data_IF_614062006897
#
_entry.id   IF_614062006897
#
_cell.length_a   1.000
_cell.length_b   1.000
_cell.length_c   1.000
_cell.angle_alpha   90.00
_cell.angle_beta   90.00
_cell.angle_gamma   90.00
#
_symmetry.space_group_name_H-M   'P 1'
#
loop_
_entity.id
_entity.type
_entity.pdbx_description
1 polymer ?
#
# COMPACT_ATOMS: atom_id res chain seq x y z
N UNK A 1 -9.61 -7.58 -2.11
CA UNK A 1 -10.53 -6.60 -2.24
C UNK A 1 -9.26 -5.65 -3.09
N UNK A 2 -10.36 -5.50 -4.43
CA UNK A 2 -9.01 -5.14 -5.42
C UNK A 2 -8.60 -3.72 -5.30
N UNK A 3 -7.52 -3.20 -5.37
CA UNK A 3 -7.02 -1.88 -5.15
C UNK A 3 -8.10 -0.81 -5.71
N UNK A 4 -8.08 0.55 -5.24
CA UNK A 4 -9.22 1.49 -5.99
C UNK A 4 -8.58 1.71 -7.46
N UNK A 5 -7.16 1.62 -7.65
CA UNK A 5 -7.05 1.74 -9.46
C UNK A 5 -7.36 0.45 -9.85
N UNK A 6 -7.22 -0.35 -9.53
CA UNK A 6 -7.56 -2.12 -10.29
C UNK A 6 -9.07 -1.66 -10.52
N UNK A 7 -9.93 -1.49 -9.40
CA UNK A 7 -11.52 -0.90 -9.51
C UNK A 7 -11.24 -0.07 -11.32
N UNK A 8 -10.71 1.27 -11.14
CA UNK A 8 -10.80 2.18 -12.18
C UNK A 8 -10.00 1.30 -13.63
N UNK A 9 -9.33 0.24 -13.59
CA UNK A 9 -8.82 -0.13 -15.04
C UNK A 9 -9.94 -1.25 -15.19
N UNK A 10 -10.19 -1.60 -14.51
CA UNK A 10 -11.23 -2.52 -14.73
C UNK A 10 -12.56 -2.11 -15.59
N UNK A 11 -13.06 -0.56 -14.77
CA UNK A 11 -14.32 0.00 -15.41
C UNK A 11 -13.91 0.75 -16.79
N UNK A 12 -12.71 0.99 -16.62
CA UNK A 12 -12.08 1.86 -18.48
C UNK A 12 -12.30 0.31 -19.44
N UNK A 13 -11.65 -0.80 -19.32
CA UNK A 13 -11.55 -1.96 -19.89
C UNK A 13 -13.06 -2.63 -20.19
N UNK A 14 -13.78 -2.48 -19.43
CA UNK A 14 -15.39 -2.58 -19.59
C UNK A 14 -16.55 -1.71 -20.34
N UNK A 15 -16.24 -0.45 -19.96
CA UNK A 15 -16.53 0.22 -20.65
C UNK A 15 -16.22 0.76 -22.07
N UNK A 16 -14.81 -0.11 -22.22
CA UNK A 16 -14.26 0.23 -23.76
C UNK A 16 -14.81 -1.15 -24.52
N UNK A 17 -15.16 -2.20 -24.28
CA UNK A 17 -15.12 -3.43 -24.10
C UNK A 17 -17.13 -2.80 -24.94
N UNK A 18 -17.59 -2.48 -24.07
CA UNK A 18 -19.33 -1.73 -24.46
C UNK A 18 -19.60 -0.74 -25.13
N UNK A 19 -18.08 0.01 -25.91
CA UNK A 19 -18.19 0.97 -26.69
C UNK A 19 -18.92 2.39 -26.87
N UNK A 20 -18.37 2.41 -25.00
CA UNK A 20 -18.65 3.62 -24.35
C UNK A 20 -17.47 4.38 -24.47
N UNK A 21 -17.08 5.17 -24.56
CA UNK A 21 -16.15 6.89 -24.77
C UNK A 21 -16.05 7.20 -23.17
N UNK A 22 -14.95 6.89 -22.64
CA UNK A 22 -14.36 7.63 -21.22
C UNK A 22 -13.23 7.81 -21.34
N UNK A 23 -12.62 8.39 -20.39
CA UNK A 23 -11.67 9.11 -20.10
C UNK A 23 -10.94 8.47 -18.83
N UNK A 24 -9.48 8.39 -18.58
CA UNK A 24 -8.59 8.25 -17.59
C UNK A 24 -7.97 9.58 -17.24
N UNK A 25 -7.97 9.97 -15.68
CA UNK A 25 -7.49 10.87 -15.00
C UNK A 25 -6.56 10.58 -14.09
N UNK A 26 -5.50 11.18 -14.24
CA UNK A 26 -4.49 10.68 -13.26
C UNK A 26 -4.44 12.35 -12.96
N UNK A 27 -3.95 11.58 -11.07
CA UNK A 27 -3.13 13.11 -10.30
C UNK A 27 -1.46 12.65 -10.78
N UNK A 28 -1.05 14.06 -11.60
CA UNK A 28 0.29 13.68 -11.50
C UNK A 28 1.53 15.20 -11.03
N UNK A 29 0.89 15.99 -10.10
CA UNK A 29 1.28 16.78 -9.52
C UNK A 29 0.38 17.61 -8.19
N UNK A 30 1.17 17.74 -6.89
CA UNK A 30 0.54 18.01 -5.93
C UNK A 30 1.63 19.45 -5.47
N UNK A 31 0.58 20.40 -5.28
CA UNK A 31 1.44 21.64 -4.05
C UNK A 31 0.77 21.97 -3.17
N UNK A 32 1.17 21.72 -1.60
CA UNK A 32 0.49 21.89 -0.74
C UNK A 32 -0.18 20.89 -0.15
N UNK A 33 -1.60 20.92 0.58
CA UNK A 33 -2.06 19.80 1.18
C UNK A 33 -3.42 19.23 -0.08
N UNK A 34 -2.90 18.22 -0.50
CA UNK A 34 -3.88 17.66 -1.56
C UNK A 34 -4.78 16.44 -0.82
N UNK A 35 -6.35 16.41 -1.14
CA UNK A 35 -6.82 15.14 -0.29
C UNK A 35 -6.35 13.90 -0.95
N UNK A 36 -5.64 13.63 -2.38
CA UNK A 36 -5.61 12.47 -3.12
C UNK A 36 -3.73 12.36 -3.60
N UNK A 37 -2.69 11.68 -3.32
CA UNK A 37 -1.37 12.11 -3.80
C UNK A 37 -1.55 11.55 -5.19
N UNK A 38 -0.03 12.16 -5.75
CA UNK A 38 0.46 11.66 -7.10
C UNK A 38 0.10 10.02 -7.28
N UNK A 39 0.12 9.81 -8.55
CA UNK A 39 -0.62 8.18 -9.09
C UNK A 39 -2.15 8.07 -8.87
N UNK A 40 -2.94 8.62 -8.39
CA UNK A 40 -4.40 8.85 -7.89
C UNK A 40 -5.35 8.85 -9.10
N UNK A 41 -5.92 7.66 -9.59
CA UNK A 41 -6.74 7.75 -10.53
C UNK A 41 -8.35 7.87 -10.58
N UNK A 42 -8.86 7.85 -11.55
CA UNK A 42 -10.44 8.15 -12.16
C UNK A 42 -10.52 7.93 -13.31
N UNK A 43 -11.46 6.65 -13.37
CA UNK A 43 -12.17 6.53 -14.96
C UNK A 43 -13.16 7.47 -14.90
N UNK A 44 -14.19 8.48 -15.96
CA UNK A 44 -15.09 9.10 -16.32
C UNK A 44 -15.79 8.79 -18.01
N UNK A 45 -16.92 8.30 -17.45
CA UNK A 45 -17.91 7.62 -18.99
C UNK A 45 -18.29 9.07 -19.68
N UNK A 46 -18.42 8.93 -20.82
CA UNK A 46 -19.76 9.69 -21.62
C UNK A 46 -20.44 10.66 -20.76
N UNK A 47 -21.69 9.81 -20.01
CA UNK A 47 -23.02 9.68 -19.15
C UNK A 47 -22.58 10.34 -17.78
N UNK A 48 -20.91 10.58 -17.88
CA UNK A 48 -20.50 11.06 -16.36
C UNK A 48 -20.50 9.86 -14.98
N UNK A 49 -20.48 8.80 -15.59
CA UNK A 49 -19.84 7.87 -14.31
C UNK A 49 -19.13 7.58 -14.41
N UNK A 50 -18.76 7.95 -12.71
CA UNK A 50 -17.02 7.54 -12.56
C UNK A 50 -17.25 6.45 -11.59
N UNK A 51 -15.31 6.07 -11.46
CA UNK A 51 -14.86 5.45 -10.48
C UNK A 51 -13.78 5.74 -10.58
N UNK A 52 -13.08 5.58 -9.09
CA UNK A 52 -11.82 6.09 -8.43
C UNK A 52 -12.26 7.57 -7.78
N UNK A 53 -11.02 7.98 -7.51
CA UNK A 53 -11.17 9.29 -7.16
C UNK A 53 -9.70 10.22 -7.87
N UNK A 54 -9.71 11.92 -7.73
CA UNK A 54 -8.43 12.56 -7.88
C UNK A 54 -8.22 13.98 -7.06
N UNK A 55 -9.73 13.90 -6.20
CA UNK A 55 -9.88 15.27 -5.28
C UNK A 55 -10.44 15.02 -4.09
N UNK A 56 -11.27 13.93 -4.43
CA UNK A 56 -12.41 13.41 -3.01
C UNK A 56 -13.91 14.21 -2.97
N UNK A 57 -13.59 15.34 -4.46
CA UNK A 57 -15.10 15.48 -4.73
C UNK A 57 -15.32 16.36 -5.65
N UNK A 58 -15.03 18.21 -5.48
CA UNK A 58 -15.16 18.88 -6.17
C UNK A 58 -14.69 19.25 -7.45
N UNK A 59 -13.96 18.60 -7.82
CA UNK A 59 -12.61 17.87 -9.26
C UNK A 59 -13.20 17.50 -10.02
N UNK A 60 -14.16 15.99 -9.14
CA UNK A 60 -14.79 15.34 -10.00
C UNK A 60 -16.08 15.49 -10.18
N UNK A 61 -16.71 16.68 -9.52
CA UNK A 61 -18.08 17.30 -9.62
C UNK A 61 -17.83 17.92 -11.22
N UNK A 62 -16.91 19.25 -11.50
CA UNK A 62 -16.34 19.91 -12.47
C UNK A 62 -15.99 19.37 -13.62
N UNK A 63 -15.24 17.82 -13.45
CA UNK A 63 -14.96 16.78 -14.82
C UNK A 63 -16.51 16.39 -15.26
N UNK A 64 -17.16 16.09 -14.19
CA UNK A 64 -18.38 15.19 -14.23
C UNK A 64 -19.30 16.40 -15.30
N UNK A 65 -19.84 17.50 -15.02
CA UNK A 65 -20.26 18.18 -15.37
C UNK A 65 -19.64 19.43 -16.78
N UNK A 66 -18.70 19.22 -17.07
CA UNK A 66 -18.31 19.13 -18.35
C UNK A 66 -18.32 17.94 -19.53
N UNK A 67 -18.10 16.61 -18.75
CA UNK A 67 -18.71 15.79 -19.51
C UNK A 67 -19.87 15.49 -20.41
N UNK A 68 -20.52 15.90 -19.70
CA UNK A 68 -22.61 15.97 -19.20
C UNK A 68 -22.81 17.23 -20.15
N UNK A 69 -22.18 18.44 -19.85
CA UNK A 69 -22.33 19.16 -21.10
C UNK A 69 -21.71 19.03 -22.52
N UNK A 70 -20.85 18.60 -22.44
CA UNK A 70 -20.22 18.59 -23.89
C UNK A 70 -19.45 17.23 -24.48
N UNK A 71 -20.06 16.38 -23.64
CA UNK A 71 -19.19 15.34 -24.08
C UNK A 71 -18.16 15.11 -24.02
N UNK A 72 -17.31 13.63 -24.15
CA UNK A 72 -15.99 13.65 -24.19
C UNK A 72 -15.03 14.14 -25.96
N UNK A 73 -15.16 15.18 -25.84
CA UNK A 73 -14.92 15.93 -26.96
C UNK A 73 -13.31 16.17 -27.30
N UNK A 74 -12.03 15.38 -26.23
CA UNK A 74 -11.05 15.18 -26.29
C UNK A 74 -10.39 14.22 -27.43
N UNK A 75 -9.57 14.65 -28.12
CA UNK A 75 -8.93 13.38 -28.70
C UNK A 75 -7.30 12.55 -28.17
N UNK A 76 -7.03 14.15 -28.00
CA UNK A 76 -5.45 13.54 -27.49
C UNK A 76 -5.37 14.11 -25.94
N UNK A 77 -4.81 13.26 -24.87
CA UNK A 77 -4.25 13.55 -23.38
C UNK A 77 -4.23 15.23 -23.49
N UNK A 78 -4.56 15.41 -21.88
CA UNK A 78 -4.84 17.31 -21.72
C UNK A 78 -4.36 17.14 -20.37
N UNK A 79 -3.01 18.58 -20.17
CA UNK A 79 -3.12 18.66 -18.56
C UNK A 79 -3.69 19.86 -18.19
N UNK A 80 -4.48 19.42 -17.05
CA UNK A 80 -5.52 20.52 -16.28
C UNK A 80 -4.86 20.61 -15.17
N UNK A 81 -5.09 21.99 -14.49
CA UNK A 81 -4.23 22.26 -13.46
C UNK A 81 -5.36 22.98 -12.17
N UNK A 82 -6.30 22.95 -11.91
CA UNK A 82 -6.32 23.37 -10.72
C UNK A 82 -6.25 24.15 -8.95
N UNK A 83 -6.67 24.99 -8.74
CA UNK A 83 -6.38 25.79 -7.74
C UNK A 83 -5.25 26.94 -7.94
N UNK A 84 -5.28 27.38 -9.12
CA UNK A 84 -3.76 28.42 -8.96
C UNK A 84 -4.56 29.55 -8.57
N UNK A 85 -5.68 30.05 -7.95
CA UNK A 85 -5.77 31.13 -7.13
C UNK A 85 -6.50 30.52 -5.59
N UNK A 86 -6.45 31.40 -4.74
CA UNK A 86 -7.23 30.73 -3.58
C UNK A 86 -8.66 30.94 -3.74
N UNK A 87 -9.07 31.46 -4.63
CA UNK A 87 -10.72 31.46 -4.81
C UNK A 87 -10.92 30.33 -5.62
N UNK A 88 -10.00 30.01 -6.34
CA UNK A 88 -10.39 28.54 -6.78
C UNK A 88 -9.73 27.38 -6.42
N UNK A 89 -8.77 27.40 -5.58
CA UNK A 89 -8.55 26.48 -4.77
C UNK A 89 -9.59 26.25 -3.66
N UNK A 90 -10.33 27.45 -3.00
CA UNK A 90 -11.53 27.36 -1.66
C UNK A 90 -12.65 26.60 -2.56
N UNK A 91 -13.05 26.83 -4.19
CA UNK A 91 -14.24 26.51 -5.22
C UNK A 91 -13.89 25.28 -5.21
N UNK A 92 -13.18 24.62 -5.79
CA UNK A 92 -12.27 23.52 -5.62
C UNK A 92 -12.15 22.20 -4.15
N UNK A 93 -12.53 22.96 -3.62
CA UNK A 93 -12.35 21.98 -1.48
C UNK A 93 -10.46 21.66 -1.44
N UNK A 94 -9.96 22.86 -2.41
CA UNK A 94 -8.68 22.97 -1.67
C UNK A 94 -8.33 23.73 -0.82
N UNK A 95 -8.62 23.59 0.75
CA UNK A 95 -8.94 24.66 1.87
C UNK A 95 -7.61 25.30 2.26
N UNK A 96 -6.17 24.66 2.04
CA UNK A 96 -5.24 25.16 2.46
C UNK A 96 -4.29 25.70 0.82
N UNK A 97 -5.40 26.07 0.28
CA UNK A 97 -4.61 26.44 -1.13
C UNK A 97 -3.20 25.98 -1.90
N UNK A 98 -4.06 24.84 -1.82
CA UNK A 98 -3.85 23.56 -2.83
C UNK A 98 -3.17 23.87 -3.97
N UNK A 99 -2.68 23.07 -5.00
CA UNK A 99 -2.51 23.02 -6.32
C UNK A 99 -2.77 21.49 -6.90
N UNK A 100 -3.36 21.33 -7.62
CA UNK A 100 -3.33 19.99 -8.49
C UNK A 100 -3.32 19.96 -9.41
N UNK A 101 -2.43 18.98 -10.53
CA UNK A 101 -2.38 18.64 -11.46
C UNK A 101 -2.39 17.39 -12.01
N UNK A 102 -3.85 17.49 -13.40
CA UNK A 102 -3.85 16.59 -14.00
C UNK A 102 -3.76 16.26 -15.49
N UNK A 103 -3.63 14.64 -15.45
CA UNK A 103 -3.65 13.91 -17.10
C UNK A 103 -5.13 13.44 -17.13
N UNK A 104 -5.52 14.13 -18.37
CA UNK A 104 -6.95 13.53 -18.63
C UNK A 104 -6.97 13.03 -20.58
N UNK A 105 -6.88 11.63 -19.95
CA UNK A 105 -6.63 10.51 -21.06
C UNK A 105 -7.78 10.31 -21.84
N UNK A 106 -8.28 10.83 -23.16
CA UNK A 106 -9.29 9.91 -23.93
C UNK A 106 -9.05 8.53 -24.44
N UNK A 107 -9.72 7.50 -23.69
CA UNK A 107 -9.26 6.47 -24.03
C UNK A 107 -9.70 5.50 -25.41
N UNK A 108 -9.05 4.73 -25.69
CA UNK A 108 -8.63 4.32 -27.30
C UNK A 108 -8.30 2.60 -27.31
N UNK A 109 -8.01 2.14 -27.85
CA UNK A 109 -7.58 0.58 -28.49
C UNK A 109 -5.93 1.05 -28.19
N UNK A 110 -5.39 1.92 -28.81
CA UNK A 110 -3.67 2.23 -28.26
C UNK A 110 -3.72 2.94 -26.88
N UNK A 111 -4.59 2.94 -26.47
CA UNK A 111 -4.84 3.38 -24.31
C UNK A 111 -3.91 1.77 -23.37
N UNK A 112 -4.24 0.61 -24.72
CA UNK A 112 -3.86 -0.66 -23.72
C UNK A 112 -4.30 -1.15 -22.48
N UNK A 113 -6.08 -0.62 -22.14
CA UNK A 113 -6.45 -0.70 -20.83
C UNK A 113 -6.54 -2.22 -20.42
N UNK A 114 -6.77 -3.12 -21.16
CA UNK A 114 -6.87 -4.74 -21.57
C UNK A 114 -5.52 -5.41 -21.25
N UNK A 115 -4.40 -4.98 -21.55
CA UNK A 115 -3.27 -5.38 -21.74
C UNK A 115 -2.40 -4.96 -19.97
N UNK A 116 -3.02 -3.72 -19.31
CA UNK A 116 -2.40 -2.94 -18.58
C UNK A 116 -3.31 -3.91 -16.96
N UNK A 117 -4.99 -3.87 -17.24
CA UNK A 117 -5.48 -4.79 -16.40
C UNK A 117 -4.88 -6.57 -16.18
N UNK A 118 -4.75 -7.10 -17.05
CA UNK A 118 -4.16 -8.14 -17.27
C UNK A 118 -2.78 -8.14 -16.68
N UNK A 119 -2.35 -7.21 -16.65
CA UNK A 119 -0.76 -7.22 -16.05
C UNK A 119 -0.84 -6.92 -14.21
N UNK A 120 -2.09 -6.06 -13.84
CA UNK A 120 -2.11 -5.42 -12.47
C UNK A 120 -2.80 -6.57 -11.91
N UNK A 121 -3.68 -7.44 -12.62
CA UNK A 121 -4.39 -8.68 -12.09
C UNK A 121 -3.20 -10.08 -11.98
N UNK A 122 -2.27 -10.07 -12.69
CA UNK A 122 -1.07 -10.82 -12.62
C UNK A 122 -0.20 -10.03 -11.69
N UNK A 123 -0.21 -9.34 -10.83
CA UNK A 123 0.27 -8.18 -9.72
C UNK A 123 1.91 -8.16 -10.61
N UNK A 124 1.86 -7.66 -11.65
CA UNK A 124 3.37 -7.23 -12.37
C UNK A 124 3.53 -6.01 -12.38
N UNK A 125 4.59 -5.26 -12.04
CA UNK A 125 4.97 -4.47 -11.86
C UNK A 125 5.67 -3.77 -13.39
N UNK A 126 4.56 -2.67 -13.61
CA UNK A 126 4.48 -2.33 -15.19
C UNK A 126 5.01 -0.71 -15.12
N UNK A 127 5.33 -0.20 -15.63
CA UNK A 127 6.01 1.10 -16.00
C UNK A 127 4.89 1.14 -17.81
N UNK A 128 4.06 2.07 -17.35
CA UNK A 128 2.91 2.90 -17.88
C UNK A 128 3.46 4.04 -18.90
N UNK A 129 3.78 4.18 -20.37
CA UNK A 129 4.29 5.38 -20.42
C UNK A 129 3.29 5.79 -21.51
N UNK A 130 2.92 6.67 -21.05
CA UNK A 130 1.88 7.68 -22.28
C UNK A 130 2.51 8.89 -23.14
N UNK A 131 2.22 8.60 -24.26
CA UNK A 131 2.61 10.16 -25.11
C UNK A 131 1.61 10.74 -25.12
N UNK A 132 1.61 11.91 -24.38
CA UNK A 132 1.06 13.47 -24.36
C UNK A 132 0.58 14.11 -25.75
N UNK A 133 1.58 13.88 -26.93
CA UNK A 133 0.74 14.20 -28.35
C UNK A 133 -0.19 13.60 -29.14
N UNK A 134 -0.17 12.71 -29.16
CA UNK A 134 -0.47 11.28 -29.87
C UNK A 134 -1.53 10.40 -28.88
N UNK A 135 -1.43 10.43 -27.63
CA UNK A 135 -2.50 9.18 -27.02
C UNK A 135 -1.21 8.03 -26.60
N UNK A 136 -0.78 7.71 -27.68
CA UNK A 136 -0.05 5.98 -27.73
C UNK A 136 0.11 5.62 -26.35
N UNK A 137 0.31 4.32 -25.79
CA UNK A 137 0.57 3.75 -25.27
C UNK A 137 1.71 2.47 -25.13
N UNK A 138 2.90 2.92 -24.23
CA UNK A 138 3.96 1.45 -24.41
C UNK A 138 3.89 1.25 -22.90
N UNK A 139 3.57 -0.17 -22.57
CA UNK A 139 4.08 -0.96 -21.71
C UNK A 139 5.23 -1.68 -21.50
N UNK A 140 5.79 -1.47 -20.38
CA UNK A 140 7.30 -2.29 -20.36
C UNK A 140 7.35 -2.54 -18.81
N UNK A 141 8.17 -3.40 -18.51
CA UNK A 141 8.71 -4.34 -16.81
C UNK A 141 9.09 -2.76 -16.28
N UNK A 142 8.34 -2.61 -15.41
CA UNK A 142 8.75 -1.36 -14.08
C UNK A 142 9.72 -2.08 -13.24
N UNK A 143 10.73 -0.85 -12.86
CA UNK A 143 11.69 -1.13 -11.56
C UNK A 143 11.30 -0.67 -10.44
N UNK A 144 11.39 -1.15 -9.33
CA UNK A 144 11.38 -0.84 -8.11
C UNK A 144 11.59 0.39 -7.83
N UNK A 145 12.41 1.14 -7.77
CA UNK A 145 12.57 3.43 -8.09
C UNK A 145 12.07 3.81 -9.09
N UNK A 146 11.54 2.76 -10.06
CA UNK A 146 10.38 3.62 -10.48
C UNK A 146 9.45 4.51 -10.04
N UNK A 147 9.23 6.00 -9.93
CA UNK A 147 8.03 7.06 -9.96
C UNK A 147 7.78 7.60 -10.89
N UNK A 148 6.44 8.44 -10.81
CA UNK A 148 5.76 8.61 -11.51
C UNK A 148 6.63 10.23 -11.94
N UNK A 149 6.81 10.17 -13.64
CA UNK A 149 7.16 11.39 -13.99
C UNK A 149 6.43 11.95 -15.19
N UNK A 150 6.60 13.36 -15.21
CA UNK A 150 5.94 13.84 -16.39
C UNK A 150 7.15 14.91 -16.40
N UNK A 151 7.09 14.99 -18.23
CA UNK A 151 7.72 16.15 -18.75
C UNK A 151 6.68 16.25 -19.94
N UNK A 152 7.47 17.11 -20.87
CA UNK A 152 6.24 17.73 -22.14
C UNK A 152 6.12 16.78 -23.14
N UNK A 153 6.57 15.35 -22.90
CA UNK A 153 6.09 14.67 -24.21
C UNK A 153 5.38 13.73 -23.44
N UNK A 154 5.79 12.89 -22.39
CA UNK A 154 5.32 11.69 -22.24
C UNK A 154 4.77 12.16 -20.61
N UNK A 155 3.82 11.10 -20.08
CA UNK A 155 3.16 10.94 -18.89
C UNK A 155 4.23 9.17 -18.39
N UNK A 156 4.98 9.35 -17.89
CA UNK A 156 5.31 7.46 -17.12
C UNK A 156 4.79 7.34 -15.21
N UNK A 157 3.98 6.39 -15.72
CA UNK A 157 2.76 5.87 -14.35
C UNK A 157 3.58 4.96 -14.09
N UNK A 158 3.51 4.27 -12.80
CA UNK A 158 4.06 2.98 -12.58
C UNK A 158 2.23 1.89 -11.95
N UNK A 159 2.69 0.94 -12.26
CA UNK A 159 0.82 0.06 -12.13
C UNK A 159 1.64 -1.64 -11.46
N UNK A 160 0.95 -2.21 -10.55
CA UNK A 160 0.80 -3.03 -9.57
C UNK A 160 1.60 -2.65 -8.08
N UNK A 161 1.83 -3.83 -7.63
CA UNK A 161 2.57 -3.99 -6.28
C UNK A 161 3.50 -3.26 -5.95
N UNK A 162 3.92 -2.24 -5.52
CA UNK A 162 5.36 -1.88 -5.15
C UNK A 162 5.91 -2.51 -4.12
N UNK A 163 5.18 -3.10 -3.10
CA UNK A 163 5.92 -3.39 -1.86
C UNK A 163 5.85 -4.96 -1.86
N UNK A 164 6.32 -5.30 -0.81
CA UNK A 164 6.18 -7.00 -0.70
C UNK A 164 6.32 -7.25 0.67
N UNK A 165 5.68 -8.40 0.89
CA UNK A 165 5.59 -8.66 2.05
C UNK A 165 5.68 -10.09 2.71
N UNK A 166 6.25 -10.66 2.94
CA UNK A 166 6.82 -11.75 3.53
C UNK A 166 5.49 -12.19 5.49
N UNK A 167 4.79 -12.58 5.18
CA UNK A 167 4.69 -12.91 6.95
C UNK A 167 4.70 -14.50 7.04
N UNK A 168 5.52 -15.03 8.04
CA UNK A 168 5.84 -16.24 8.69
C UNK A 168 4.80 -16.66 9.57
N UNK A 169 4.18 -18.04 9.27
CA UNK A 169 2.87 -18.24 9.58
C UNK A 169 1.36 -18.02 9.56
N UNK A 170 0.96 -18.96 8.70
CA UNK A 170 -0.56 -18.80 8.71
C UNK A 170 -1.64 -18.71 9.11
N UNK A 171 -1.51 -18.32 10.62
CA UNK A 171 -2.59 -17.97 11.61
C UNK A 171 -3.47 -17.52 11.62
N UNK A 172 -4.88 -16.94 12.49
CA UNK A 172 -5.85 -16.47 12.28
C UNK A 172 -5.35 -14.64 11.85
N UNK A 173 -4.26 -14.52 13.32
CA UNK A 173 -3.49 -12.85 13.16
C UNK A 173 -3.30 -12.72 11.27
N UNK A 174 -2.59 -13.61 10.66
CA UNK A 174 -1.88 -13.53 9.46
C UNK A 174 -2.55 -13.12 8.64
N UNK A 175 -4.20 -13.78 8.89
CA UNK A 175 -4.82 -13.51 7.88
C UNK A 175 -5.78 -11.89 7.64
N UNK A 176 -5.77 -11.66 8.79
CA UNK A 176 -6.34 -9.85 9.38
C UNK A 176 -4.68 -9.18 8.64
N UNK A 177 -3.66 -9.29 9.14
CA UNK A 177 -2.44 -8.64 8.54
C UNK A 177 -2.50 -8.33 6.68
N UNK A 178 -3.21 -9.67 6.45
CA UNK A 178 -2.55 -9.91 5.27
C UNK A 178 -3.77 -8.93 4.64
N UNK A 179 -5.13 -9.34 4.91
CA UNK A 179 -6.12 -8.74 4.51
C UNK A 179 -5.84 -7.01 4.45
N UNK A 180 -5.59 -6.70 5.46
CA UNK A 180 -5.17 -5.04 5.13
C UNK A 180 -4.01 -4.64 4.57
N UNK A 181 -3.36 -5.29 4.45
CA UNK A 181 -1.69 -5.11 3.75
C UNK A 181 -2.30 -5.27 2.39
N UNK A 182 -2.97 -5.78 1.74
CA UNK A 182 -3.27 -6.42 0.86
C UNK A 182 -4.24 -4.72 -0.06
N UNK A 183 -4.70 -4.76 0.60
CA UNK A 183 -5.62 -2.90 0.90
C UNK A 183 -4.67 -1.61 0.78
N UNK A 184 -3.01 -2.40 2.02
CA UNK A 184 -2.05 -1.10 1.40
C UNK A 184 -1.20 -1.26 -0.04
N UNK A 185 -1.75 -2.19 -0.41
CA UNK A 185 -0.95 -2.75 -1.86
C UNK A 185 -0.02 -3.37 -1.89
N UNK A 186 0.09 -3.94 -0.48
CA UNK A 186 1.14 -5.26 -0.84
C UNK A 186 1.13 -5.91 -1.47
N UNK A 187 2.37 -6.67 -2.04
CA UNK A 187 2.08 -8.27 -2.03
C UNK A 187 2.52 -9.32 -1.24
N UNK A 188 1.93 -9.87 -1.15
CA UNK A 188 1.50 -10.53 0.37
C UNK A 188 1.98 -12.08 -0.17
N UNK A 189 3.04 -12.18 0.15
CA UNK A 189 3.08 -13.96 0.50
C UNK A 189 3.34 -14.54 1.67
N UNK A 190 2.44 -15.51 2.14
CA UNK A 190 2.40 -16.27 3.50
C UNK A 190 3.23 -17.48 3.32
N UNK A 191 4.18 -17.63 4.39
CA UNK A 191 4.84 -19.26 4.23
C UNK A 191 4.42 -19.63 5.58
N UNK A 192 4.40 -20.76 5.67
CA UNK A 192 3.99 -21.81 6.69
C UNK A 192 4.34 -23.53 6.11
N UNK A 193 5.29 -24.28 6.98
CA UNK A 193 5.38 -25.35 6.64
C UNK A 193 4.43 -26.41 7.10
N UNK A 194 3.64 -26.02 7.83
CA UNK A 194 2.67 -27.00 8.70
C UNK A 194 1.08 -27.02 8.32
N UNK A 195 0.74 -27.84 7.30
CA UNK A 195 -0.10 -28.42 6.10
C UNK A 195 -1.68 -27.53 6.89
N UNK A 196 -1.86 -28.58 7.71
CA UNK A 196 -3.09 -27.85 8.75
C UNK A 196 -3.77 -26.37 8.75
N UNK A 197 -2.12 -25.15 9.20
CA UNK A 197 -2.56 -23.79 8.74
C UNK A 197 -2.61 -23.35 7.41
N UNK A 198 -2.22 -24.47 6.77
CA UNK A 198 -2.99 -23.40 5.20
C UNK A 198 -4.23 -24.06 4.54
N UNK A 199 -4.49 -25.34 5.19
CA UNK A 199 -6.44 -25.75 5.06
C UNK A 199 -6.82 -24.88 4.99
N UNK A 200 -6.85 -23.93 5.96
CA UNK A 200 -8.03 -23.16 6.41
C UNK A 200 -7.56 -21.47 5.58
N UNK A 201 -6.59 -21.40 5.02
CA UNK A 201 -6.63 -20.18 4.37
C UNK A 201 -7.13 -19.82 3.01
N UNK A 202 -7.99 -18.85 2.91
CA UNK A 202 -8.90 -18.50 1.92
C UNK A 202 -8.63 -16.78 1.61
N UNK A 203 -8.36 -16.21 1.58
CA UNK A 203 -8.32 -15.02 1.37
C UNK A 203 -7.64 -14.97 -0.38
N UNK A 204 -8.29 -13.61 -0.95
CA UNK A 204 -8.24 -14.20 -2.59
C UNK A 204 -6.69 -13.03 -2.96
N UNK A 205 -6.31 -13.83 -4.16
CA UNK A 205 -4.79 -12.92 -3.86
C UNK A 205 -3.87 -12.63 -3.14
N UNK A 206 -3.55 -13.25 -2.42
CA UNK A 206 -2.55 -13.70 -1.42
C UNK A 206 -1.73 -15.30 -1.66
N UNK A 207 -0.39 -15.19 -2.05
CA UNK A 207 0.04 -16.59 -1.78
C UNK A 207 0.27 -17.34 -0.67
N UNK A 208 -0.04 -18.48 -0.71
CA UNK A 208 0.50 -19.29 0.72
C UNK A 208 1.38 -20.32 0.23
N UNK A 209 3.04 -20.28 0.92
CA UNK A 209 3.95 -21.34 0.52
C UNK A 209 4.05 -22.16 1.30
N UNK A 210 3.96 -23.57 0.84
CA UNK A 210 4.19 -24.43 2.03
C UNK A 210 6.33 -24.65 1.86
N UNK A 211 6.51 -23.74 2.09
CA UNK A 211 8.33 -23.92 2.49
C UNK A 211 8.65 -23.61 4.09
N UNK A 212 10.28 -23.81 4.09
CA UNK A 212 10.79 -23.35 5.46
C UNK A 212 11.12 -21.44 5.25
N UNK A 213 10.92 -21.16 6.27
CA UNK A 213 10.85 -19.52 6.17
C UNK A 213 12.27 -19.55 5.91
N UNK A 214 13.48 -19.61 6.31
CA UNK A 214 14.77 -19.66 5.61
C UNK A 214 15.29 -19.52 4.14
N UNK A 215 14.67 -20.84 3.77
CA UNK A 215 14.70 -20.79 2.33
C UNK A 215 13.95 -20.13 1.22
N UNK A 216 12.50 -19.87 1.77
CA UNK A 216 11.65 -19.21 1.45
C UNK A 216 12.64 -17.62 0.92
N UNK A 217 13.07 -16.89 2.31
CA UNK A 217 13.33 -15.64 2.24
C UNK A 217 14.68 -15.71 0.98
N UNK A 218 15.14 -16.50 1.37
CA UNK A 218 16.66 -16.64 0.19
C UNK A 218 16.34 -17.03 -1.40
N UNK A 219 14.64 -17.61 -1.85
CA UNK A 219 14.62 -17.61 -2.99
C UNK A 219 13.75 -16.16 -3.29
N UNK A 220 13.02 -15.66 -2.46
CA UNK A 220 12.74 -13.79 -2.92
C UNK A 220 13.43 -13.59 -2.49
N UNK A 221 14.48 -13.70 -2.83
CA UNK A 221 15.63 -12.35 -3.04
C UNK A 221 15.41 -10.78 -2.24
N UNK A 222 14.89 -10.53 -1.38
CA UNK A 222 14.43 -9.33 0.01
C UNK A 222 14.81 -8.27 -0.20
N UNK A 223 14.70 -7.70 -1.56
CA UNK A 223 14.75 -5.75 -1.00
C UNK A 223 14.52 -4.69 -0.09
N UNK A 224 14.68 -3.17 -0.46
CA UNK A 224 14.66 -2.67 0.58
C UNK A 224 12.80 -1.78 0.31
N UNK A 225 12.22 -2.91 -0.63
CA UNK A 225 10.82 -2.77 -0.53
C UNK A 225 10.09 -3.98 0.03
N UNK A 226 10.84 -4.92 0.63
CA UNK A 226 10.32 -6.11 1.27
C UNK A 226 10.15 -5.96 2.59
N UNK A 227 8.92 -6.25 3.62
CA UNK A 227 8.86 -6.34 4.80
C UNK A 227 8.81 -8.23 4.99
N UNK A 228 9.30 -8.27 6.55
CA UNK A 228 9.06 -9.70 6.52
C UNK A 228 8.49 -9.59 8.43
N UNK A 229 7.49 -10.50 8.27
CA UNK A 229 6.80 -10.19 10.23
C UNK A 229 6.62 -11.77 10.22
N UNK A 230 6.85 -12.25 11.00
CA UNK A 230 7.57 -13.09 12.23
C UNK A 230 6.37 -13.46 13.18
N UNK A 231 5.43 -14.11 12.50
CA UNK A 231 3.76 -14.20 13.58
C UNK A 231 3.69 -15.67 14.25
N UNK A 232 4.47 -17.07 14.33
CA UNK A 232 4.28 -18.37 14.40
C UNK A 232 3.85 -18.74 15.88
N UNK A 233 4.83 -17.65 16.22
CA UNK A 233 5.15 -18.02 18.33
C UNK A 233 5.77 -19.25 18.11
N UNK A 234 6.59 -19.86 17.06
CA UNK A 234 7.15 -21.18 17.09
C UNK A 234 8.23 -20.43 17.29
N UNK A 235 9.18 -20.43 17.96
CA UNK A 235 11.18 -19.58 17.40
C UNK A 235 11.89 -20.84 16.73
N UNK A 236 11.50 -21.95 16.47
CA UNK A 236 12.09 -22.12 15.35
C UNK A 236 11.65 -22.13 13.90
N UNK A 237 10.52 -21.89 13.54
CA UNK A 237 10.07 -21.42 12.53
C UNK A 237 10.39 -19.75 12.16
N UNK A 238 9.94 -18.63 13.56
CA UNK A 238 10.36 -17.83 13.55
C UNK A 238 11.66 -17.06 13.51
N UNK A 239 12.97 -18.09 14.02
CA UNK A 239 14.31 -17.78 14.15
C UNK A 239 14.98 -17.96 12.97
N UNK A 240 14.72 -18.65 12.22
CA UNK A 240 15.30 -19.17 10.83
C UNK A 240 14.72 -18.51 9.86
N UNK A 241 13.89 -18.01 9.58
CA UNK A 241 13.44 -16.81 8.69
C UNK A 241 13.77 -15.43 9.02
N UNK A 242 13.64 -15.11 9.88
CA UNK A 242 14.26 -13.69 11.05
C UNK A 242 16.11 -13.92 10.85
N UNK A 243 16.62 -15.04 10.61
CA UNK A 243 18.13 -15.19 10.48
C UNK A 243 18.39 -14.82 9.05
N UNK A 244 18.01 -15.13 8.40
CA UNK A 244 18.29 -14.91 6.67
C UNK A 244 17.52 -13.36 6.36
N UNK A 245 16.20 -13.10 6.95
CA UNK A 245 15.51 -11.19 6.75
C UNK A 245 16.36 -10.48 7.25
N UNK A 246 17.36 -10.50 8.42
CA UNK A 246 17.92 -9.62 9.10
C UNK A 246 19.27 -9.37 7.87
N UNK A 247 19.77 -9.92 7.34
CA UNK A 247 20.73 -10.12 6.33
C UNK A 247 20.82 -9.04 4.83
N UNK A 248 19.20 -8.61 4.79
CA UNK A 248 18.86 -8.63 3.83
C UNK A 248 18.93 -7.29 3.86
N UNK A 249 18.34 -6.55 2.56
CA UNK A 249 18.30 -5.38 2.88
C UNK A 249 16.71 -4.60 2.95
N UNK A 250 15.63 -6.06 3.52
CA UNK A 250 14.79 -5.62 3.71
C UNK A 250 14.44 -3.99 4.82
N UNK A 251 13.42 -2.96 4.27
CA UNK A 251 13.02 -1.97 4.97
C UNK A 251 12.31 -2.09 6.44
N UNK A 252 11.99 -3.31 6.68
CA UNK A 252 11.03 -3.98 7.75
C UNK A 252 11.16 -5.22 8.04
N UNK A 253 11.70 -5.84 9.39
CA UNK A 253 12.23 -6.97 9.85
C UNK A 253 11.32 -7.28 11.04
N UNK A 254 10.43 -7.86 11.02
CA UNK A 254 9.60 -7.81 12.88
C UNK A 254 9.37 -9.41 13.31
N UNK A 255 9.00 -9.37 14.44
CA UNK A 255 8.67 -10.35 15.16
C UNK A 255 7.83 -9.95 16.22
N UNK A 256 6.30 -11.16 16.50
CA UNK A 256 5.60 -11.38 17.78
C UNK A 256 5.99 -11.41 18.83
N UNK A 257 5.50 -11.16 19.85
CA UNK A 257 6.01 -12.41 21.10
C UNK A 257 6.04 -11.00 22.19
N UNK A 258 6.78 -11.54 23.38
CA UNK A 258 6.39 -10.23 24.50
C UNK A 258 8.09 -10.25 24.86
N UNK A 259 8.11 -8.86 25.63
CA UNK A 259 9.56 -8.52 25.62
C UNK A 259 10.58 -9.24 26.48
N UNK A 260 9.91 -10.18 26.54
CA UNK A 260 10.96 -11.37 27.41
C UNK A 260 11.04 -12.32 26.13
N UNK A 261 10.17 -12.78 25.54
CA UNK A 261 10.41 -13.80 24.18
C UNK A 261 11.41 -12.84 23.20
N UNK A 262 11.03 -11.66 23.02
CA UNK A 262 11.94 -10.67 22.14
C UNK A 262 13.30 -10.55 22.64
N UNK A 263 13.59 -10.48 24.03
CA UNK A 263 14.82 -10.77 24.60
C UNK A 263 15.68 -11.66 24.14
N UNK A 264 14.68 -12.92 24.92
CA UNK A 264 15.48 -14.38 24.29
C UNK A 264 15.88 -14.95 22.84
N UNK A 265 15.01 -14.22 21.79
CA UNK A 265 14.90 -13.91 20.53
C UNK A 265 16.40 -13.47 20.12
N UNK A 266 16.95 -12.00 20.76
CA UNK A 266 17.66 -11.68 19.93
C UNK A 266 18.82 -12.08 20.68
N UNK A 267 18.90 -13.17 22.30
CA UNK A 267 19.93 -14.18 22.12
C UNK A 267 20.91 -15.15 21.34
N UNK A 268 19.34 -16.07 21.27
CA UNK A 268 19.51 -16.93 19.96
C UNK A 268 19.99 -16.46 19.15
N UNK A 269 19.50 -15.47 17.98
CA UNK A 269 20.04 -14.93 16.96
C UNK A 269 21.24 -14.40 16.77
N UNK A 270 22.46 -13.96 18.23
CA UNK A 270 23.88 -14.04 18.17
C UNK A 270 24.29 -15.45 18.43
N UNK A 271 23.91 -16.69 18.85
CA UNK A 271 24.17 -17.58 18.66
C UNK A 271 23.89 -18.01 17.27
N UNK A 272 23.54 -17.81 16.30
CA UNK A 272 23.60 -17.54 14.59
C UNK A 272 23.97 -16.94 13.90
N UNK A 273 25.25 -16.35 14.53
CA UNK A 273 26.16 -15.72 14.27
C UNK A 273 25.82 -14.02 13.67
N UNK A 274 24.86 -14.00 14.28
CA UNK A 274 24.47 -12.57 13.49
C UNK A 274 24.70 -11.38 14.42
N UNK A 275 25.27 -10.07 13.61
CA UNK A 275 26.20 -9.31 14.04
C UNK A 275 24.80 -8.11 14.96
N UNK A 276 25.17 -7.33 15.80
CA UNK A 276 24.78 -6.48 16.63
C UNK A 276 23.94 -5.46 15.71
N UNK A 277 24.78 -5.14 14.83
CA UNK A 277 24.38 -4.05 13.58
C UNK A 277 22.85 -5.07 12.72
N UNK A 278 22.83 -6.22 12.86
CA UNK A 278 21.60 -6.82 12.03
C UNK A 278 20.54 -6.98 12.81
N UNK A 279 20.94 -7.39 14.20
CA UNK A 279 19.81 -7.55 15.59
C UNK A 279 19.30 -6.00 15.55
N UNK A 280 20.17 -4.85 15.29
CA UNK A 280 19.10 -4.12 15.71
C UNK A 280 17.93 -3.20 15.08
N UNK A 281 18.15 -4.32 13.74
CA UNK A 281 17.12 -4.08 12.85
C UNK A 281 16.11 -4.71 12.97
N UNK A 282 15.74 -5.45 13.96
CA UNK A 282 14.68 -6.42 14.66
C UNK A 282 13.49 -5.47 15.65
N UNK A 283 12.39 -5.35 14.72
CA UNK A 283 11.37 -4.93 15.29
C UNK A 283 10.92 -6.09 16.27
N UNK A 284 10.92 -5.85 17.40
CA UNK A 284 10.32 -6.76 18.49
C UNK A 284 10.23 -6.95 20.06
N UNK A 285 9.22 -6.35 20.63
CA UNK A 285 7.87 -6.68 19.95
C UNK A 285 7.28 -5.61 19.03
N UNK A 286 6.77 -6.36 17.84
CA UNK A 286 6.30 -5.57 16.77
C UNK A 286 4.96 -4.75 17.31
N UNK A 287 4.99 -3.49 16.57
CA UNK A 287 3.66 -2.89 16.36
C UNK A 287 3.91 -1.55 17.44
N UNK A 288 2.83 -0.65 17.13
CA UNK A 288 2.67 0.48 17.95
C UNK A 288 1.99 0.26 19.59
N UNK A 289 1.96 0.81 20.52
CA UNK A 289 1.31 0.40 22.00
C UNK A 289 0.12 1.25 21.57
N UNK A 290 -1.08 0.53 21.44
CA UNK A 290 -2.44 0.89 21.65
C UNK A 290 -3.32 0.12 22.80
N UNK A 291 -2.84 -0.68 23.18
CA UNK A 291 -3.79 -1.84 23.76
C UNK A 291 -4.13 -2.27 23.42
N UNK A 292 -3.79 -3.14 22.07
CA UNK A 292 -4.39 -4.01 21.22
C UNK A 292 -4.54 -5.35 21.77
N UNK A 293 -5.34 -6.18 22.10
CA UNK A 293 -6.11 -7.45 22.67
C UNK A 293 -6.08 -8.32 21.48
N UNK A 294 -7.31 -7.54 21.12
CA UNK A 294 -7.69 -8.74 19.49
C UNK A 294 -6.57 -8.78 18.44
N UNK A 295 -7.08 -10.38 17.75
CA UNK A 295 -5.90 -10.16 16.35
C UNK A 295 -5.80 -8.96 15.32
N UNK A 296 -7.07 -8.51 15.34
CA UNK A 296 -7.47 -6.98 14.56
C UNK A 296 -6.77 -6.35 14.71
N UNK A 297 -6.50 -5.83 15.92
CA UNK A 297 -6.16 -4.62 16.49
C UNK A 297 -4.51 -4.85 16.40
N UNK A 298 -4.13 -6.37 17.06
CA UNK A 298 -2.68 -6.20 16.76
C UNK A 298 -2.25 -6.18 14.99
N UNK A 299 -3.01 -6.59 14.08
CA UNK A 299 -2.87 -6.33 13.01
C UNK A 299 -2.42 -5.00 12.92
N UNK A 300 -3.55 -4.13 13.31
CA UNK A 300 -3.98 -2.37 12.70
C UNK A 300 -2.17 -1.90 13.42
N UNK A 301 -2.15 -2.11 15.10
CA UNK A 301 -0.62 -1.89 15.29
C UNK A 301 0.41 -2.02 14.86
N UNK A 302 0.29 -3.36 13.92
CA UNK A 302 1.62 -3.65 13.17
C UNK A 302 1.59 -2.67 12.37
N UNK A 303 0.85 -2.70 11.23
CA UNK A 303 0.49 -1.95 9.79
C UNK A 303 0.88 -0.64 10.21
N UNK A 304 0.75 -0.23 11.22
CA UNK A 304 1.16 1.51 11.50
C UNK A 304 2.34 1.65 12.13
N UNK A 305 3.24 0.82 12.55
CA UNK A 305 4.47 0.84 13.15
C UNK A 305 5.22 0.56 11.53
N UNK A 306 4.65 -0.19 10.58
CA UNK A 306 5.39 -0.19 9.54
C UNK A 306 5.18 0.75 8.51
N UNK A 307 3.74 1.35 8.27
CA UNK A 307 3.78 2.67 7.77
C UNK A 307 4.76 3.67 8.14
N UNK A 308 4.25 3.69 9.29
CA UNK A 308 5.68 5.02 9.95
C UNK A 308 7.19 4.56 9.72
N UNK A 309 7.55 3.72 9.56
CA UNK A 309 8.66 2.81 9.02
C UNK A 309 9.13 3.24 7.66
N UNK A 310 8.36 2.45 6.58
CA UNK A 310 8.14 3.04 5.38
C UNK A 310 8.25 4.56 4.58
N UNK A 311 7.72 4.62 5.75
CA UNK A 311 7.35 6.81 5.46
C UNK A 311 8.80 7.33 5.83
N UNK A 312 9.49 6.94 6.58
CA UNK A 312 10.32 7.60 7.47
C UNK A 312 10.39 8.68 8.77
N UNK A 313 9.37 8.04 9.17
CA UNK A 313 8.23 8.47 10.01
C UNK A 313 8.97 8.02 11.32
N UNK A 314 9.94 9.31 12.08
CA UNK A 314 10.26 8.32 13.72
C UNK A 314 9.28 7.99 14.85
N UNK A 315 9.37 6.94 15.05
CA UNK A 315 8.58 6.70 16.17
C UNK A 315 9.30 7.20 17.67
N UNK A 316 7.94 7.89 18.72
CA UNK A 316 8.83 7.93 19.55
C UNK A 316 9.02 6.54 20.28
N UNK A 317 9.72 6.05 20.93
CA UNK A 317 10.27 5.40 22.22
C UNK A 317 8.55 4.70 23.02
N UNK A 318 8.40 5.29 23.68
CA UNK A 318 7.05 5.30 24.16
C UNK A 318 5.86 4.62 23.23
N UNK A 319 5.81 5.04 22.17
CA UNK A 319 4.73 4.67 21.11
C UNK A 319 4.83 3.39 20.68
N UNK A 320 6.26 2.86 20.78
CA UNK A 320 6.50 0.95 20.74
C UNK A 320 5.76 0.20 21.75
N UNK A 321 5.62 -0.81 21.23
CA UNK A 321 5.03 -2.18 22.11
C UNK A 321 5.95 -2.35 23.65
N UNK A 322 7.23 -2.24 23.29
CA UNK A 322 8.49 -2.22 24.57
C UNK A 322 8.16 -0.90 25.28
N UNK A 323 8.49 0.06 24.88
CA UNK A 323 8.18 1.30 25.58
C UNK A 323 6.98 1.65 26.29
N UNK A 324 5.97 1.82 25.69
CA UNK A 324 4.59 1.68 25.85
C UNK A 324 4.24 0.94 26.89
N UNK A 325 4.37 -0.39 27.42
CA UNK A 325 3.97 -1.13 28.33
C UNK A 325 5.02 -1.00 29.65
N UNK A 326 6.67 -0.27 29.09
CA UNK A 326 6.80 0.19 30.00
C UNK A 326 6.45 1.14 31.05
N UNK A 327 6.22 2.40 30.25
CA UNK A 327 5.56 3.59 30.70
C UNK A 327 4.26 3.01 31.75
N UNK A 328 3.28 2.24 30.75
CA UNK A 328 2.08 2.19 31.60
C UNK A 328 2.04 1.11 32.21
N UNK A 329 3.02 0.51 33.11
CA UNK A 329 3.33 -0.63 34.22
C UNK A 329 3.46 0.34 35.20
N UNK A 330 4.18 1.72 34.80
CA UNK A 330 4.35 2.63 36.06
C UNK A 330 3.61 3.82 36.46
N UNK A 331 2.28 3.96 35.43
CA UNK A 331 0.92 4.37 35.64
C UNK A 331 -0.17 3.23 36.20
N UNK A 332 0.59 2.86 37.35
CA UNK A 332 -0.56 1.77 37.70
C UNK A 332 -1.88 2.43 38.56
N UNK A 333 -2.95 2.59 38.36
CA UNK A 333 -3.78 2.71 38.54
C UNK A 333 -4.57 4.26 37.85
N UNK A 334 -5.30 4.05 36.59
CA UNK A 334 -6.33 4.24 36.39
C UNK A 334 -7.15 3.73 35.31
N UNK A 335 -7.54 2.78 34.95
CA UNK A 335 -8.55 2.46 33.68
C UNK A 335 -9.79 3.92 33.58
N UNK A 336 -9.52 4.38 32.27
CA UNK A 336 -10.31 5.84 31.96
C UNK A 336 -11.97 5.05 32.41
N UNK A 337 -12.27 4.94 33.35
CA UNK A 337 -13.67 4.74 33.82
C UNK A 337 -14.05 5.74 32.82
N UNK A 338 -15.04 5.55 31.53
CA UNK A 338 -16.15 6.12 31.12
C UNK A 338 -17.36 6.76 32.99
N UNK A 339 -17.43 7.46 33.22
CA UNK A 339 -18.49 7.99 33.83
C UNK A 339 -19.38 9.16 33.12
N UNK A 340 -20.42 7.97 33.09
CA UNK A 340 -21.77 8.48 32.15
C UNK A 340 -22.37 10.03 32.89
N UNK A 341 -21.72 10.98 31.97
CA UNK A 341 -22.52 12.25 33.08
C UNK A 341 -23.85 11.97 32.89
N UNK A 342 -24.51 11.70 33.98
CA UNK A 342 -25.68 12.04 34.76
C UNK A 342 -26.70 12.83 33.77
N UNK A 343 -27.34 12.85 33.62
CA UNK A 343 -28.83 13.88 32.71
C UNK A 343 -28.90 14.74 33.75
#
# INVERSE_FOLDING_TARGET
MDSIDLEVLHACDQWLRAGYRCEYVTVVRTWGSSPRPEGATMAIRADGLVVGSVSGGCIEDDLIAAVRAHGITRSTPEVLTYGISADEAHRFGLPCGGTIQLVVEPLAAHSRMDQLLALAQRRVLTRRTLDLASGAVTLGEGAADDQLRMDKQALVTIHGPRLRMLIIGAGQLSQFLAQIAVGLEYQVTVCDPREEYRASWSLPGVEVVHAMPDDLVLEMKLDSRSAVIALTHDPKLDDMGLMEALKTDAFYVGAIGSRVNNARRRERLRELDLSEAQIAKLHGPIGIYIGSKTPYEIAVSILAELTAVKNGVPLPQQMTVEGGKALSANVSANPLAFEPKAA
#
